data_IF_346534783127
#
_entry.id   IF_346534783127
#
_cell.length_a   1.000
_cell.length_b   1.000
_cell.length_c   1.000
_cell.angle_alpha   90.00
_cell.angle_beta   90.00
_cell.angle_gamma   90.00
#
_symmetry.space_group_name_H-M   'P 1'
#
loop_
_entity.id
_entity.type
_entity.pdbx_description
1 polymer ?
#
# COMPACT_ATOMS: atom_id res chain seq x y z
N UNK A 1 0.58 8.27 8.66
CA UNK A 1 0.74 8.58 6.80
C UNK A 1 2.04 8.96 6.63
N UNK A 2 2.13 8.88 5.03
CA UNK A 2 3.12 9.03 4.76
C UNK A 2 2.57 9.86 2.75
N UNK A 3 3.55 10.66 2.34
CA UNK A 3 3.50 11.04 1.07
C UNK A 3 4.89 10.37 0.43
N UNK A 4 4.83 9.96 -0.98
CA UNK A 4 5.60 11.04 -2.11
C UNK A 4 4.98 11.42 -3.23
N UNK A 5 6.13 12.41 -3.05
CA UNK A 5 6.00 13.62 -4.05
C UNK A 5 6.85 13.01 -5.34
N UNK A 6 6.10 13.20 -6.32
CA UNK A 6 6.49 12.44 -8.09
C UNK A 6 7.94 13.18 -8.16
N UNK A 7 9.29 12.63 -8.74
CA UNK A 7 10.60 13.37 -8.91
C UNK A 7 10.99 12.92 -7.23
N UNK A 8 10.69 12.38 -6.10
CA UNK A 8 11.18 12.57 -5.10
C UNK A 8 11.55 11.06 -4.55
N UNK A 9 12.80 10.83 -4.24
CA UNK A 9 13.26 9.95 -4.00
C UNK A 9 12.80 9.22 -2.49
N UNK A 10 12.08 9.63 -1.44
CA UNK A 10 11.87 9.33 -0.36
C UNK A 10 10.26 9.81 0.00
N UNK A 11 9.51 8.92 1.02
CA UNK A 11 8.49 9.12 1.39
C UNK A 11 8.95 9.86 2.77
N UNK A 12 7.69 10.69 3.06
CA UNK A 12 7.76 11.70 4.02
C UNK A 12 6.91 11.76 5.05
N UNK A 13 6.64 11.98 6.30
CA UNK A 13 5.89 11.93 6.99
C UNK A 13 4.56 12.93 6.84
N UNK A 14 3.65 13.20 6.58
CA UNK A 14 2.82 14.12 6.20
C UNK A 14 1.31 14.11 6.79
N UNK A 15 0.78 15.42 6.76
CA UNK A 15 -0.35 15.65 7.13
C UNK A 15 -1.13 15.96 5.63
N UNK A 16 -2.19 16.05 4.81
CA UNK A 16 -2.89 16.44 3.73
C UNK A 16 -4.21 17.28 4.69
N UNK A 17 -4.36 18.07 4.26
CA UNK A 17 -5.73 19.08 4.81
C UNK A 17 -6.42 19.84 3.83
N UNK A 18 -7.45 19.73 3.74
CA UNK A 18 -8.15 20.20 2.23
C UNK A 18 -9.54 20.98 2.70
N UNK A 19 -8.83 22.24 1.87
CA UNK A 19 -10.04 23.34 2.49
C UNK A 19 -11.36 23.79 1.02
N UNK A 20 -11.73 24.46 0.98
CA UNK A 20 -13.06 24.85 -0.06
C UNK A 20 -12.30 25.53 -1.31
N UNK A 21 -11.13 25.64 -1.32
CA UNK A 21 -9.94 26.21 -2.42
C UNK A 21 -8.17 25.55 -2.36
N UNK A 22 -8.32 24.88 -1.62
CA UNK A 22 -6.46 24.61 -2.05
C UNK A 22 -6.75 23.40 -1.25
N UNK A 23 -5.59 22.10 -1.55
CA UNK A 23 -4.72 20.76 -1.22
C UNK A 23 -3.61 21.16 -0.55
N UNK A 24 -2.89 21.05 1.20
CA UNK A 24 -2.01 21.52 1.73
C UNK A 24 -1.42 19.91 2.27
N UNK A 25 -0.21 20.03 1.59
CA UNK A 25 0.72 18.83 1.99
C UNK A 25 1.70 19.17 3.35
N UNK A 26 1.29 19.05 4.44
CA UNK A 26 2.38 19.79 5.35
C UNK A 26 2.94 18.15 5.79
N UNK A 27 4.51 18.72 6.04
CA UNK A 27 5.61 17.42 6.58
C UNK A 27 5.25 17.50 7.81
N UNK A 28 5.48 16.49 8.39
CA UNK A 28 5.87 16.52 10.18
C UNK A 28 7.32 16.30 10.00
N UNK A 29 8.18 17.33 10.75
CA UNK A 29 9.81 17.18 10.83
C UNK A 29 10.22 16.86 11.77
N UNK A 30 10.01 16.76 13.08
CA UNK A 30 9.67 15.78 14.40
C UNK A 30 8.83 15.88 15.04
N UNK A 31 9.04 14.84 16.14
CA UNK A 31 8.23 14.50 17.06
C UNK A 31 7.22 15.33 17.59
N UNK A 32 5.60 15.13 17.17
CA UNK A 32 5.01 15.78 17.09
C UNK A 32 3.96 15.88 18.90
N UNK A 33 5.10 16.60 19.67
CA UNK A 33 5.24 17.08 21.02
C UNK A 33 4.95 18.68 20.79
N UNK A 34 4.38 19.41 21.72
CA UNK A 34 4.56 20.88 21.81
C UNK A 34 3.56 21.44 20.82
N UNK A 35 3.83 22.83 20.02
CA UNK A 35 2.94 23.89 19.37
C UNK A 35 3.32 23.03 17.73
N UNK A 36 2.22 22.73 16.98
CA UNK A 36 2.05 22.59 15.65
C UNK A 36 3.30 23.18 14.78
N UNK A 37 3.48 24.32 14.94
CA UNK A 37 4.55 25.36 14.40
C UNK A 37 5.70 24.67 14.56
N UNK A 38 5.99 24.21 15.59
CA UNK A 38 7.46 23.09 15.85
C UNK A 38 7.43 22.12 15.17
N UNK A 39 7.00 21.21 14.52
CA UNK A 39 6.90 20.41 14.01
C UNK A 39 6.47 19.37 12.79
N UNK A 40 5.59 20.74 12.37
CA UNK A 40 4.71 20.78 11.25
C UNK A 40 4.93 22.22 10.05
N UNK A 41 5.59 21.75 9.04
CA UNK A 41 5.85 22.55 7.90
C UNK A 41 4.63 22.41 6.73
N UNK A 42 4.54 23.55 6.01
CA UNK A 42 3.66 23.09 4.73
C UNK A 42 4.60 22.77 3.49
N UNK A 43 4.64 22.02 3.29
CA UNK A 43 5.93 21.79 1.94
C UNK A 43 5.57 21.98 0.23
N UNK A 44 4.07 21.74 0.25
CA UNK A 44 3.33 22.13 -0.54
C UNK A 44 2.13 22.81 -0.21
N UNK A 45 0.96 23.55 -1.51
CA UNK A 45 -0.37 23.76 -1.73
C UNK A 45 -1.01 24.26 -2.83
N UNK A 46 -1.48 23.01 -3.63
CA UNK A 46 -2.39 23.16 -4.71
C UNK A 46 -3.25 24.14 -4.70
N UNK A 47 -3.92 24.71 -5.84
CA UNK A 47 -5.64 24.67 -6.26
C UNK A 47 -6.29 23.90 -6.00
N UNK A 48 -7.58 23.20 -5.63
CA UNK A 48 -8.47 22.35 -5.83
C UNK A 48 -8.40 21.91 -7.65
N UNK A 49 -9.19 23.24 -7.70
CA UNK A 49 -9.40 23.21 -9.69
C UNK A 49 -7.67 22.77 -10.00
N UNK A 50 -6.96 22.55 -10.08
CA UNK A 50 -5.65 22.22 -10.78
C UNK A 50 -5.70 20.95 -10.61
N UNK A 51 -6.51 20.45 -10.08
CA UNK A 51 -6.27 19.01 -10.09
C UNK A 51 -6.88 17.96 -10.95
N UNK A 52 -5.93 17.58 -11.79
CA UNK A 52 -6.30 16.23 -13.37
C UNK A 52 -6.61 15.32 -12.95
N UNK A 53 -6.18 14.61 -12.01
CA UNK A 53 -6.62 13.44 -11.64
C UNK A 53 -6.49 12.80 -10.06
N UNK A 54 -7.69 11.98 -9.42
CA UNK A 54 -8.01 11.81 -8.34
C UNK A 54 -7.94 9.96 -8.76
N UNK A 55 -7.02 9.26 -7.85
CA UNK A 55 -7.26 7.54 -8.26
C UNK A 55 -7.08 7.28 -6.73
N UNK A 56 -7.75 5.94 -6.26
CA UNK A 56 -7.62 5.07 -4.83
C UNK A 56 -6.94 4.37 -5.74
N UNK A 57 -5.90 3.99 -4.95
CA UNK A 57 -4.91 2.80 -5.16
C UNK A 57 -5.34 1.52 -4.80
N UNK A 58 -4.28 0.43 -4.96
CA UNK A 58 -4.82 -1.07 -4.41
C UNK A 58 -5.27 -1.54 -3.18
N UNK A 59 -6.33 -1.75 -2.95
CA UNK A 59 -6.35 -2.30 -1.51
C UNK A 59 -7.00 -1.04 -0.98
N UNK A 60 -7.65 -0.20 -1.57
CA UNK A 60 -7.51 1.36 -1.00
C UNK A 60 -6.77 1.62 0.13
N UNK A 61 -5.30 1.22 0.10
CA UNK A 61 -4.31 2.24 1.23
C UNK A 61 -3.56 3.32 0.80
N UNK A 62 -3.77 3.65 -0.82
CA UNK A 62 -2.87 5.29 -1.57
C UNK A 62 -3.94 5.92 -2.04
N UNK A 63 -3.52 6.92 -2.08
CA UNK A 63 -4.58 8.36 -2.99
C UNK A 63 -3.26 8.73 -3.76
N UNK A 64 -3.23 8.67 -5.23
CA UNK A 64 -2.52 9.31 -5.97
C UNK A 64 -3.63 10.59 -6.50
N UNK A 65 -2.76 11.36 -6.77
CA UNK A 65 -3.03 12.90 -7.12
C UNK A 65 -2.12 13.34 -7.88
N UNK A 66 -2.91 14.31 -9.48
CA UNK A 66 -1.97 14.70 -10.10
C UNK A 66 -2.63 16.37 -10.48
N UNK A 67 -1.55 17.71 -10.65
CA UNK A 67 -1.79 18.60 -10.87
C UNK A 67 -1.68 18.99 -12.13
N UNK A 68 -2.51 20.18 -12.95
CA UNK A 68 -1.97 20.78 -14.33
C UNK A 68 -0.58 21.35 -14.47
N UNK A 69 -0.64 21.94 -13.27
CA UNK A 69 0.94 22.81 -12.66
C UNK A 69 1.86 21.99 -12.85
N UNK A 70 3.15 22.15 -14.09
CA UNK A 70 4.09 21.19 -13.84
C UNK A 70 4.55 19.87 -14.41
N UNK A 71 2.85 19.12 -13.97
CA UNK A 71 3.10 17.62 -13.99
C UNK A 71 3.03 17.31 -12.34
N UNK A 72 3.39 18.02 -11.54
CA UNK A 72 3.19 17.76 -10.10
C UNK A 72 1.92 16.82 -9.66
N UNK A 73 2.65 15.38 -9.30
CA UNK A 73 1.75 14.39 -8.62
C UNK A 73 2.40 14.09 -7.18
N UNK A 74 1.57 13.45 -6.20
CA UNK A 74 1.95 12.89 -5.35
C UNK A 74 1.26 11.50 -5.29
N UNK A 75 2.00 10.62 -4.33
CA UNK A 75 1.16 9.32 -3.65
C UNK A 75 1.36 9.38 -2.32
N UNK A 76 -0.44 9.55 -1.82
CA UNK A 76 -0.38 9.47 -0.29
C UNK A 76 -0.51 8.13 0.13
N UNK A 77 -0.09 7.81 1.37
CA UNK A 77 0.33 6.34 1.75
C UNK A 77 -0.39 6.60 3.06
N UNK A 78 -1.81 6.34 3.11
CA UNK A 78 -2.81 5.77 4.38
C UNK A 78 -2.70 5.04 4.71
N UNK A 79 -1.94 3.52 4.19
CA UNK A 79 -1.93 2.09 4.60
C UNK A 79 -3.04 1.65 6.34
N UNK A 80 -4.21 2.12 6.09
CA UNK A 80 -4.88 2.09 6.58
C UNK A 80 -6.28 2.51 5.68
N UNK A 81 -6.93 0.90 5.46
CA UNK A 81 -8.24 0.97 4.26
C UNK A 81 -9.66 1.25 4.49
N UNK A 82 -9.98 1.66 5.64
CA UNK A 82 -11.42 2.21 6.10
C UNK A 82 -10.63 3.89 6.31
N UNK A 83 -9.50 4.13 6.60
CA UNK A 83 -9.31 5.56 6.72
C UNK A 83 -9.27 6.43 5.38
N UNK A 84 -8.84 5.55 4.48
CA UNK A 84 -8.03 6.06 3.21
C UNK A 84 -9.40 6.11 2.31
N UNK A 85 -10.78 4.69 2.35
CA UNK A 85 -11.86 4.92 1.92
C UNK A 85 -12.69 5.34 2.46
N UNK A 86 -12.98 6.32 3.94
CA UNK A 86 -13.49 7.53 4.16
C UNK A 86 -13.38 8.92 3.62
N UNK A 87 -11.78 9.15 3.59
CA UNK A 87 -11.12 10.10 3.34
C UNK A 87 -11.03 10.51 1.90
N UNK A 88 -11.21 9.12 0.89
CA UNK A 88 -11.36 9.35 -0.60
C UNK A 88 -12.89 9.94 -0.85
N UNK A 89 -13.73 9.25 -0.27
CA UNK A 89 -15.08 9.65 -0.50
C UNK A 89 -15.23 11.21 -0.17
N UNK A 90 -14.73 11.42 1.01
CA UNK A 90 -14.73 13.23 1.22
C UNK A 90 -14.08 14.27 0.30
N UNK A 91 -12.89 13.43 0.48
CA UNK A 91 -11.88 14.49 -1.43
C UNK A 91 -13.17 14.34 -2.70
N UNK A 92 -13.35 12.81 -2.66
CA UNK A 92 -14.34 13.04 -4.17
C UNK A 92 -15.38 14.17 -3.89
N UNK A 93 -16.07 13.84 -3.00
CA UNK A 93 -17.25 15.02 -2.86
C UNK A 93 -17.15 16.39 -3.03
N UNK A 94 -15.81 16.41 -2.26
CA UNK A 94 -15.49 17.92 -2.81
C UNK A 94 -15.32 18.23 -3.81
N UNK A 95 -14.11 17.47 -4.79
CA UNK A 95 -13.72 17.37 -5.76
C UNK A 95 -14.61 17.57 -7.18
N UNK A 96 -15.23 16.67 -6.62
CA UNK A 96 -16.92 17.02 -7.72
C UNK A 96 -17.75 18.26 -7.78
N UNK A 97 -18.05 18.66 -6.10
CA UNK A 97 -18.58 19.97 -6.15
C UNK A 97 -17.92 21.02 -7.08
N UNK A 98 -16.50 21.02 -6.46
CA UNK A 98 -15.40 22.17 -7.51
C UNK A 98 -15.47 22.19 -8.97
N UNK A 99 -16.06 20.78 -9.45
CA UNK A 99 -15.66 19.94 -10.86
C UNK A 99 -16.63 21.12 -11.85
N UNK A 100 -17.55 21.88 -11.09
CA UNK A 100 -18.76 22.80 -11.77
C UNK A 100 -18.39 23.91 -12.14
N UNK A 101 -16.97 24.19 -11.52
CA UNK A 101 -16.44 25.00 -11.87
C UNK A 101 -15.71 25.66 -13.31
N UNK A 102 -16.12 26.15 -13.99
CA UNK A 102 -15.26 26.38 -15.47
C UNK A 102 -14.20 26.75 -15.58
N UNK A 103 -13.08 27.18 -14.36
CA UNK A 103 -11.50 26.58 -14.23
C UNK A 103 -10.99 25.37 -14.05
N UNK A 104 -12.16 24.46 -13.71
CA UNK A 104 -11.30 23.00 -13.20
C UNK A 104 -10.86 22.32 -13.89
N UNK A 105 -9.96 21.42 -13.75
CA UNK A 105 -8.87 20.47 -14.80
C UNK A 105 -9.50 19.54 -14.61
N UNK A 106 -10.11 18.76 -13.90
CA UNK A 106 -10.39 17.88 -13.17
C UNK A 106 -10.90 16.73 -14.73
N UNK A 107 -10.44 15.46 -14.70
CA UNK A 107 -10.10 14.63 -16.10
C UNK A 107 -10.75 13.41 -15.30
N UNK A 108 -10.23 12.94 -14.23
CA UNK A 108 -10.88 11.84 -14.13
C UNK A 108 -10.73 11.62 -12.22
N UNK A 109 -11.60 10.58 -12.00
CA UNK A 109 -11.90 10.18 -10.47
C UNK A 109 -11.59 8.66 -10.47
N UNK A 110 -10.97 7.78 -10.37
CA UNK A 110 -10.34 6.45 -10.46
C UNK A 110 -9.96 5.79 -9.46
N UNK A 111 -10.27 4.10 -9.50
CA UNK A 111 -9.92 3.07 -8.87
C UNK A 111 -8.89 2.24 -9.33
N UNK A 112 -7.42 2.47 -8.83
CA UNK A 112 -6.77 1.23 -9.14
C UNK A 112 -6.70 -0.27 -8.94
N UNK A 113 -6.86 -1.12 -10.36
CA UNK A 113 -7.40 -2.35 -10.48
C UNK A 113 -6.29 -2.99 -10.89
N UNK A 114 -6.35 -4.10 -10.12
CA UNK A 114 -5.02 -5.21 -10.64
C UNK A 114 -5.50 -5.39 -12.39
N UNK A 115 -4.44 -5.73 -13.06
CA UNK A 115 -4.86 -5.84 -14.53
C UNK A 115 -3.62 -6.06 -15.38
N UNK A 116 -3.29 -6.71 -16.46
CA UNK A 116 -2.17 -6.97 -17.35
C UNK A 116 -1.45 -5.78 -17.30
N UNK A 117 -1.76 -4.15 -17.09
CA UNK A 117 -0.50 -3.02 -17.38
C UNK A 117 -0.43 -2.90 -15.99
N UNK A 118 -1.42 -3.43 -14.87
CA UNK A 118 -0.15 -3.34 -13.55
C UNK A 118 1.13 -3.70 -13.38
N UNK A 119 1.66 -3.09 -12.69
CA UNK A 119 3.39 -3.28 -12.57
C UNK A 119 3.04 -4.44 -11.49
N UNK A 120 2.62 -4.90 -10.60
CA UNK A 120 2.63 -6.17 -9.80
C UNK A 120 1.85 -7.10 -10.33
N UNK A 121 0.92 -7.20 -11.81
CA UNK A 121 0.09 -8.41 -12.42
C UNK A 121 1.17 -9.61 -12.25
N UNK A 122 2.28 -9.50 -13.33
CA UNK A 122 3.36 -10.66 -13.11
C UNK A 122 3.86 -11.36 -12.40
N UNK A 123 3.61 -11.10 -10.62
CA UNK A 123 2.95 -11.85 -9.79
C UNK A 123 2.11 -12.61 -9.46
N UNK A 124 0.54 -12.10 -9.92
CA UNK A 124 -0.36 -12.75 -9.52
C UNK A 124 -0.72 -13.62 -10.32
N UNK A 125 -0.15 -13.07 -11.59
CA UNK A 125 -0.23 -14.47 -12.73
C UNK A 125 0.55 -15.42 -12.81
N UNK A 126 1.62 -15.43 -12.33
CA UNK A 126 2.47 -16.85 -12.60
C UNK A 126 1.06 -18.10 -11.68
N UNK A 127 0.73 -18.03 -10.88
CA UNK A 127 -0.35 -18.90 -10.28
C UNK A 127 -1.41 -19.37 -11.07
N UNK A 128 -1.80 -18.66 -11.92
CA UNK A 128 -3.01 -19.10 -12.75
C UNK A 128 -3.03 -19.85 -13.92
N UNK A 129 -1.57 -20.42 -14.19
CA UNK A 129 -1.55 -21.56 -15.45
C UNK A 129 -1.67 -22.64 -14.98
N UNK A 130 -1.75 -22.87 -14.10
CA UNK A 130 -2.18 -24.36 -13.60
C UNK A 130 -3.19 -24.66 -13.12
N UNK A 131 -4.19 -24.08 -13.47
CA UNK A 131 -5.83 -24.42 -13.05
C UNK A 131 -6.90 -24.17 -13.62
N UNK A 132 -6.99 -24.63 -14.88
CA UNK A 132 -7.64 -24.41 -15.96
C UNK A 132 -9.58 -25.00 -15.93
N UNK A 133 -9.80 -24.36 -14.66
CA UNK A 133 -11.50 -25.18 -13.82
C UNK A 133 -11.26 -23.85 -12.82
N UNK A 134 -11.06 -23.34 -12.15
CA UNK A 134 -11.71 -21.83 -11.46
C UNK A 134 -11.70 -20.40 -12.31
N UNK A 135 -13.01 -19.80 -11.37
CA UNK A 135 -13.88 -19.04 -12.76
C UNK A 135 -13.39 -18.24 -12.25
N UNK A 136 -12.13 -17.70 -13.25
CA UNK A 136 -11.53 -16.37 -13.83
C UNK A 136 -11.02 -15.39 -12.85
N UNK A 137 -10.69 -15.18 -11.18
CA UNK A 137 -11.25 -14.01 -10.29
C UNK A 137 -9.78 -14.75 -9.54
N UNK A 138 -8.81 -13.14 -9.61
CA UNK A 138 -7.18 -12.77 -9.32
C UNK A 138 -7.61 -13.37 -7.67
N UNK A 139 -6.76 -14.36 -7.37
CA UNK A 139 -7.01 -14.98 -5.86
C UNK A 139 -5.65 -13.92 -5.45
N UNK A 140 -5.58 -12.93 -4.93
CA UNK A 140 -4.41 -12.63 -3.78
C UNK A 140 -4.95 -11.41 -2.65
N UNK A 141 -3.62 -10.92 -1.91
CA UNK A 141 -3.99 -10.53 -0.74
C UNK A 141 -2.98 -9.22 -0.70
N UNK A 142 -3.24 -8.11 -0.45
CA UNK A 142 -2.22 -6.66 -1.02
C UNK A 142 -2.29 -6.17 0.27
N UNK A 143 -1.09 -5.64 1.01
CA UNK A 143 -1.16 -5.03 2.04
C UNK A 143 -0.01 -4.29 1.98
N UNK A 144 -0.13 -2.89 2.31
CA UNK A 144 1.15 -1.09 2.68
C UNK A 144 1.32 -1.76 3.89
N UNK A 145 2.67 -2.68 4.70
CA UNK A 145 3.16 -2.55 5.55
C UNK A 145 4.49 -2.29 6.17
N UNK A 146 4.82 -2.10 7.31
CA UNK A 146 6.08 -2.14 7.91
C UNK A 146 6.64 -3.50 8.40
N UNK A 147 7.86 -3.92 7.87
CA UNK A 147 8.97 -4.43 8.18
C UNK A 147 9.29 -4.41 9.65
N UNK A 148 9.40 -4.81 10.91
CA UNK A 148 9.63 -4.97 11.90
C UNK A 148 10.89 -5.27 12.14
N UNK A 149 12.61 -4.79 11.83
CA UNK A 149 13.89 -5.08 12.01
C UNK A 149 14.53 -4.30 13.23
N UNK A 150 15.33 -5.28 13.83
CA UNK A 150 15.57 -4.93 15.38
C UNK A 150 14.85 -3.61 15.87
N UNK A 151 15.17 -2.36 15.76
CA UNK A 151 14.70 -1.30 16.51
C UNK A 151 14.23 -0.36 15.41
N UNK A 152 14.24 -1.00 13.77
CA UNK A 152 13.81 -0.11 12.61
C UNK A 152 12.50 -0.71 12.29
N UNK A 153 11.36 0.55 12.07
CA UNK A 153 10.61 0.06 10.58
C UNK A 153 10.50 0.48 9.47
N UNK A 154 10.70 -0.52 8.64
CA UNK A 154 11.17 -0.55 6.91
C UNK A 154 9.60 -0.74 6.34
N UNK A 155 8.72 0.46 5.73
CA UNK A 155 8.03 0.44 4.49
C UNK A 155 8.19 -0.24 3.58
N UNK A 156 6.88 -1.45 3.87
CA UNK A 156 7.27 -2.26 2.62
C UNK A 156 5.93 -2.66 1.48
N UNK A 157 5.46 -3.08 1.04
CA UNK A 157 4.29 -4.29 0.63
C UNK A 157 4.61 -5.91 0.58
N UNK A 158 3.78 -6.17 1.29
CA UNK A 158 3.23 -7.89 1.07
C UNK A 158 2.12 -7.84 0.20
N UNK A 159 2.57 -8.55 -0.80
CA UNK A 159 1.69 -9.63 -1.60
C UNK A 159 2.01 -10.81 -1.52
N UNK A 160 0.38 -11.53 -0.96
CA UNK A 160 0.07 -12.69 -0.84
C UNK A 160 -0.37 -13.49 -1.95
N UNK A 161 -0.13 -14.32 -2.76
CA UNK A 161 -1.03 -15.15 -4.07
C UNK A 161 -1.76 -16.39 -3.11
N UNK A 162 -1.93 -17.19 -3.70
CA UNK A 162 -2.05 -19.02 -3.44
C UNK A 162 -1.24 -19.31 -2.68
N UNK A 163 0.10 -19.50 -3.57
CA UNK A 163 1.10 -20.20 -3.11
C UNK A 163 2.16 -19.45 -2.65
N UNK A 164 2.45 -18.42 -2.81
CA UNK A 164 3.68 -17.56 -2.43
C UNK A 164 3.37 -15.97 -1.48
N UNK A 165 4.04 -15.60 -0.87
CA UNK A 165 4.39 -14.55 -0.04
C UNK A 165 5.35 -13.97 -0.60
N UNK A 166 4.90 -12.19 -0.69
CA UNK A 166 6.03 -11.57 -1.30
C UNK A 166 6.49 -10.45 -0.51
N UNK A 167 7.42 -10.32 -0.22
CA UNK A 167 7.45 -8.50 0.80
C UNK A 167 8.77 -8.24 -0.65
N UNK A 168 7.81 -6.59 -1.07
CA UNK A 168 8.18 -5.80 -1.97
C UNK A 168 8.72 -4.61 -1.89
N UNK A 169 9.14 -3.89 -2.37
CA UNK A 169 9.53 -2.58 -2.02
C UNK A 169 9.13 -1.76 -3.67
N UNK A 170 8.03 -1.28 -3.26
CA UNK A 170 7.26 -0.91 -4.64
C UNK A 170 7.79 0.54 -4.53
N UNK A 171 8.06 1.27 -5.82
CA UNK A 171 8.17 2.21 -6.41
C UNK A 171 7.16 2.83 -6.36
N UNK A 172 6.52 3.95 -5.24
CA UNK A 172 5.20 4.69 -5.34
C UNK A 172 5.28 5.96 -5.98
N UNK A 173 6.51 6.50 -6.86
CA UNK A 173 6.48 7.29 -8.14
C UNK A 173 4.99 7.06 -8.68
N UNK A 174 4.50 8.06 -8.70
CA UNK A 174 2.61 8.07 -9.87
C UNK A 174 2.44 9.31 -10.67
N UNK A 175 3.03 8.90 -12.14
CA UNK A 175 1.96 10.25 -13.04
C UNK A 175 1.08 9.71 -13.79
N UNK A 176 -0.01 10.23 -14.30
CA UNK A 176 -0.70 9.74 -15.50
C UNK A 176 -0.49 10.31 -16.71
N UNK A 177 0.35 11.71 -16.57
CA UNK A 177 0.30 12.59 -17.81
C UNK A 177 1.75 12.06 -18.54
N UNK A 178 2.87 11.57 -17.30
CA UNK A 178 4.30 11.73 -18.00
C UNK A 178 4.24 9.50 -18.37
N UNK A 179 4.68 9.36 -19.64
CA UNK A 179 5.39 8.30 -19.47
C UNK A 179 6.59 8.07 -19.07
N UNK A 180 6.64 6.87 -18.28
CA UNK A 180 7.85 6.79 -17.71
C UNK A 180 8.68 6.64 -19.37
N UNK A 181 10.10 6.70 -18.64
CA UNK A 181 11.26 7.59 -19.15
C UNK A 181 12.10 5.96 -19.84
N UNK A 182 11.60 4.77 -18.86
CA UNK A 182 11.95 4.00 -19.86
C UNK A 182 11.10 3.08 -20.58
N UNK A 183 10.11 3.45 -20.95
CA UNK A 183 8.88 2.82 -21.66
C UNK A 183 9.70 2.99 -23.09
N UNK A 184 9.47 1.94 -24.13
CA UNK A 184 9.88 2.20 -25.70
C UNK A 184 8.29 2.62 -25.67
N UNK A 185 7.99 3.38 -27.44
CA UNK A 185 6.94 4.08 -27.68
C UNK A 185 5.71 3.21 -27.78
N UNK A 186 5.44 2.13 -27.57
CA UNK A 186 4.36 1.61 -28.27
C UNK A 186 3.49 0.35 -26.67
N UNK A 187 4.20 0.90 -25.46
CA UNK A 187 3.66 0.55 -23.90
C UNK A 187 3.54 1.27 -22.85
N UNK A 188 1.65 0.91 -22.50
CA UNK A 188 1.28 2.19 -21.74
C UNK A 188 2.03 1.93 -20.71
N UNK A 189 1.88 3.19 -20.20
CA UNK A 189 3.38 3.82 -19.02
C UNK A 189 2.63 2.77 -17.51
N UNK A 190 3.50 1.67 -17.69
CA UNK A 190 3.43 1.13 -16.30
C UNK A 190 3.63 2.21 -15.04
N UNK A 191 2.07 1.75 -14.02
CA UNK A 191 2.18 2.48 -13.05
C UNK A 191 2.83 2.33 -12.01
N UNK A 192 4.60 2.77 -12.25
CA UNK A 192 5.49 2.12 -11.37
C UNK A 192 6.27 0.94 -11.00
N UNK A 193 7.12 0.68 -10.15
CA UNK A 193 8.10 -0.37 -10.71
C UNK A 193 8.06 -1.05 -8.72
N UNK A 194 8.51 -2.11 -8.79
CA UNK A 194 9.03 -2.59 -7.61
C UNK A 194 9.89 -3.87 -7.67
N UNK A 195 10.59 -4.03 -6.28
CA UNK A 195 11.66 -5.12 -6.04
C UNK A 195 11.25 -6.18 -5.24
N UNK A 196 11.38 -7.06 -5.64
CA UNK A 196 11.28 -8.68 -4.88
C UNK A 196 11.94 -8.40 -3.88
N UNK A 197 12.20 -7.96 -2.34
CA UNK A 197 13.24 -8.12 -1.40
C UNK A 197 13.09 -9.78 -0.64
N UNK A 198 11.94 -10.29 -0.49
CA UNK A 198 12.24 -11.53 -0.38
C UNK A 198 10.86 -12.59 -0.66
N UNK A 199 10.63 -13.81 -1.14
CA UNK A 199 9.26 -14.64 -1.82
C UNK A 199 9.62 -16.03 -0.99
N UNK A 200 8.43 -16.26 -0.05
CA UNK A 200 8.44 -17.38 0.59
C UNK A 200 7.40 -18.21 0.00
N UNK A 201 7.23 -19.15 -0.24
CA UNK A 201 5.96 -20.20 0.16
C UNK A 201 5.01 -20.25 0.95
N UNK A 202 3.97 -19.87 0.66
CA UNK A 202 3.32 -20.26 1.79
C UNK A 202 3.12 -21.70 2.86
N UNK A 203 3.36 -22.72 2.03
CA UNK A 203 4.35 -24.00 2.22
C UNK A 203 4.96 -23.88 3.40
N UNK A 204 5.76 -22.97 3.74
CA UNK A 204 6.95 -22.62 4.32
C UNK A 204 6.59 -21.77 6.07
N UNK A 205 5.33 -21.25 5.70
CA UNK A 205 4.58 -20.76 7.10
C UNK A 205 4.63 -22.01 8.05
N UNK A 206 5.20 -21.61 9.41
CA UNK A 206 4.88 -22.74 10.29
C UNK A 206 4.54 -22.44 11.25
N UNK A 207 4.58 -21.20 11.77
CA UNK A 207 3.26 -20.73 12.99
C UNK A 207 2.66 -19.21 12.66
N UNK A 208 1.50 -18.20 13.14
CA UNK A 208 1.61 -17.21 13.16
C UNK A 208 1.52 -16.63 15.14
N UNK A 209 2.08 -15.44 14.97
CA UNK A 209 1.40 -15.15 16.17
C UNK A 209 1.27 -13.66 16.28
N UNK A 210 -0.07 -13.40 16.96
CA UNK A 210 -0.24 -12.10 17.04
C UNK A 210 -0.07 -11.52 18.19
N UNK A 211 0.02 -10.25 18.55
CA UNK A 211 0.57 -9.71 20.05
C UNK A 211 -1.01 -8.78 20.33
N UNK A 212 -1.19 -9.48 21.93
CA UNK A 212 -2.59 -8.67 22.25
C UNK A 212 -2.42 -7.37 22.44
N UNK A 213 -1.80 -6.85 22.96
CA UNK A 213 -0.84 -5.91 23.66
C UNK A 213 -0.67 -4.79 21.80
N UNK A 214 -0.63 -5.48 20.49
CA UNK A 214 -0.75 -4.47 19.11
C UNK A 214 -1.01 -5.41 18.50
N UNK A 215 -2.59 -4.93 18.01
CA UNK A 215 -3.67 -5.73 17.30
C UNK A 215 -3.09 -5.02 15.87
N UNK A 216 -2.03 -4.25 15.65
CA UNK A 216 -1.53 -3.80 14.47
C UNK A 216 -0.12 -4.73 13.68
N UNK A 217 0.15 -5.64 14.80
CA UNK A 217 1.23 -6.61 14.32
C UNK A 217 0.76 -7.95 14.34
N UNK A 218 1.66 -8.47 13.66
CA UNK A 218 1.49 -9.80 13.51
C UNK A 218 3.17 -10.40 12.93
N UNK A 219 3.74 -11.82 13.56
CA UNK A 219 5.04 -12.15 13.51
C UNK A 219 4.56 -13.86 12.61
N UNK A 220 5.43 -13.85 11.64
CA UNK A 220 5.19 -15.21 10.61
C UNK A 220 6.10 -15.80 10.97
N UNK A 221 6.17 -17.31 11.27
CA UNK A 221 7.28 -17.91 11.54
C UNK A 221 7.74 -18.94 10.38
N UNK A 222 8.43 -19.25 9.77
CA UNK A 222 8.74 -19.25 8.26
C UNK A 222 9.94 -20.75 8.78
N UNK A 223 9.68 -21.49 8.39
CA UNK A 223 10.79 -23.08 8.08
C UNK A 223 10.86 -23.73 6.57
N UNK A 224 11.73 -23.77 5.89
CA UNK A 224 12.41 -23.90 4.97
C UNK A 224 12.57 -25.38 5.14
N UNK A 225 12.25 -26.47 4.85
CA UNK A 225 12.77 -28.47 4.88
C UNK A 225 13.96 -28.22 4.36
N UNK A 226 14.13 -27.69 3.01
CA UNK A 226 15.10 -28.40 2.00
C UNK A 226 16.41 -27.54 2.63
N UNK A 227 16.24 -26.01 2.67
CA UNK A 227 17.51 -25.41 3.40
C UNK A 227 17.50 -25.25 4.71
N UNK A 228 16.33 -25.84 5.57
CA UNK A 228 16.86 -26.05 6.80
C UNK A 228 17.02 -24.47 8.00
N UNK A 229 16.30 -23.57 7.35
CA UNK A 229 16.33 -22.58 7.72
C UNK A 229 15.08 -21.66 8.36
N UNK A 230 15.24 -21.39 9.48
CA UNK A 230 14.38 -20.50 10.31
C UNK A 230 14.05 -19.20 10.14
N UNK A 231 13.32 -18.61 9.78
CA UNK A 231 13.16 -17.37 9.57
C UNK A 231 11.70 -16.73 10.29
N UNK A 232 11.85 -14.78 10.53
CA UNK A 232 10.64 -14.47 11.12
C UNK A 232 10.50 -13.64 10.35
N UNK A 233 9.32 -12.67 9.97
CA UNK A 233 8.66 -11.70 9.92
C UNK A 233 7.68 -10.79 10.51
N UNK A 234 8.27 -9.75 11.16
CA UNK A 234 7.31 -9.12 12.32
C UNK A 234 7.09 -8.19 11.29
N UNK A 235 5.47 -8.03 10.60
CA UNK A 235 4.97 -7.32 9.91
C UNK A 235 3.87 -6.26 11.13
N UNK A 236 4.35 -5.04 10.67
CA UNK A 236 3.03 -4.05 11.25
C UNK A 236 1.91 -3.35 9.98
N UNK A 237 1.28 -3.32 9.90
CA UNK A 237 0.42 -2.09 9.39
C UNK A 237 0.02 -1.18 10.37
N UNK A 238 -1.09 -0.18 9.41
CA UNK A 238 -2.04 1.28 10.48
C UNK A 238 -3.10 0.51 10.58
N UNK A 239 -3.86 -0.11 10.35
CA UNK A 239 -5.04 -1.27 9.76
C UNK A 239 -4.98 -2.83 10.09
N UNK A 240 -5.34 -2.64 11.89
CA UNK A 240 -5.44 -4.59 12.31
C UNK A 240 -6.24 -5.35 11.63
N UNK A 241 -7.33 -4.52 11.26
CA UNK A 241 -8.75 -5.19 10.03
C UNK A 241 -7.49 -5.79 8.83
N UNK A 242 -6.55 -5.56 8.10
CA UNK A 242 -5.52 -5.65 7.36
C UNK A 242 -4.88 -6.72 7.74
N UNK A 243 -4.46 -7.06 9.04
CA UNK A 243 -3.83 -7.93 9.57
C UNK A 243 -4.24 -9.11 10.06
N UNK A 244 -5.29 -8.82 10.33
CA UNK A 244 -6.34 -10.17 10.56
C UNK A 244 -6.87 -10.75 9.37
N UNK A 245 -6.67 -9.72 8.10
CA UNK A 245 -7.28 -10.30 6.43
C UNK A 245 -6.12 -10.84 6.13
N UNK A 246 -4.84 -10.51 6.12
CA UNK A 246 -3.56 -11.18 6.06
C UNK A 246 -3.51 -12.45 7.01
N UNK A 247 -3.77 -12.80 8.44
CA UNK A 247 -3.59 -14.01 8.79
C UNK A 247 -4.98 -14.97 8.40
N UNK A 248 -5.90 -14.56 7.94
CA UNK A 248 -7.38 -15.10 7.38
C UNK A 248 -6.55 -15.95 6.33
N UNK A 249 -6.23 -14.79 5.26
CA UNK A 249 -6.27 -15.58 4.01
C UNK A 249 -4.44 -16.40 4.01
N UNK A 250 -3.83 -16.45 4.89
CA UNK A 250 -2.44 -17.14 4.61
C UNK A 250 -3.01 -18.04 5.28
N UNK A 251 -3.94 -18.45 6.65
CA UNK A 251 -4.29 -19.79 7.34
C UNK A 251 -4.84 -20.47 6.39
N UNK A 252 -6.27 -19.48 5.95
CA UNK A 252 -6.81 -20.71 5.01
C UNK A 252 -6.22 -20.96 3.14
N UNK A 253 -5.15 -20.21 3.11
CA UNK A 253 -4.06 -20.86 1.78
C UNK A 253 -3.35 -22.01 1.82
N UNK A 254 -2.73 -21.60 3.44
CA UNK A 254 -2.24 -22.81 4.09
C UNK A 254 -2.97 -24.32 4.30
N UNK A 255 -4.02 -24.63 5.29
CA UNK A 255 -5.21 -24.90 5.72
C UNK A 255 -5.50 -25.86 4.52
N UNK A 256 -5.75 -25.30 3.51
CA UNK A 256 -6.33 -26.24 2.42
C UNK A 256 -4.82 -26.95 1.71
N UNK A 257 -3.41 -26.42 1.70
CA UNK A 257 -2.77 -27.40 1.24
C UNK A 257 -2.47 -28.43 1.92
N UNK A 258 -2.49 -28.51 3.44
CA UNK A 258 -2.07 -29.58 3.94
C UNK A 258 -3.35 -30.43 4.85
N UNK A 259 -4.28 -30.05 5.15
CA UNK A 259 -5.60 -30.34 5.19
C UNK A 259 -5.68 -30.63 7.05
N UNK A 260 -4.55 -29.20 7.59
CA UNK A 260 -4.55 -29.65 9.27
C UNK A 260 -4.34 -27.79 9.75
N UNK A 261 -4.75 -28.19 10.62
CA UNK A 261 -5.11 -26.01 11.46
C UNK A 261 -3.46 -25.36 11.52
N UNK A 262 -3.47 -24.49 11.16
CA UNK A 262 -2.03 -23.88 11.24
C UNK A 262 -1.79 -23.48 12.60
N UNK A 263 -0.62 -23.51 13.13
CA UNK A 263 -0.81 -23.00 14.75
C UNK A 263 -0.62 -21.50 14.56
N UNK A 264 -1.41 -21.03 15.14
CA UNK A 264 -2.00 -19.63 15.72
C UNK A 264 -1.89 -19.23 17.39
N UNK A 265 -0.83 -18.69 17.61
CA UNK A 265 -0.83 -18.17 19.07
C UNK A 265 -1.07 -16.48 19.31
N UNK A 266 -1.63 -16.25 20.51
CA UNK A 266 -1.38 -14.94 20.59
C UNK A 266 -0.72 -15.20 21.95
N UNK A 267 0.83 -14.08 22.16
CA UNK A 267 1.84 -13.63 22.85
C UNK A 267 1.12 -12.53 23.71
N UNK A 268 1.22 -12.46 24.87
CA UNK A 268 1.36 -11.05 25.35
C UNK A 268 2.48 -10.29 25.43
N UNK A 269 2.85 -8.99 25.08
CA UNK A 269 3.54 -8.19 24.56
C UNK A 269 4.45 -8.02 26.18
N UNK A 270 5.92 -7.62 25.47
CA UNK A 270 6.55 -7.32 26.96
C UNK A 270 6.05 -5.52 26.99
N UNK A 271 5.61 -5.23 28.85
CA UNK A 271 5.27 -4.42 29.20
C UNK A 271 5.73 -2.96 28.37
N UNK A 272 5.78 -2.28 27.78
CA UNK A 272 6.05 -1.03 27.15
C UNK A 272 6.84 0.14 28.52
#
# INVERSE_FOLDING_TARGET
MSTVKFGDLVEFQSLLVVSDQRIYFLEVTSDMQGQPCDWLQKRASHLITELRFLEVGLGSQSIHMEFEEGGVAYTLLVRDSARCKRFFSLLTGVVRELATKSDSKLRSISTTRLNPQHHLWPLVCKDMQTDEQDDGQLQFFYLLAFLHEDDSMTPLTVLATRETLYLLNEDHQWSKSLPDPSANENTEPFSGHFTVQESQPISCVSALRLWSSDRCRMDMELYDEIEKQEKMWSLRSDDAELIQGLLVWVRTQWENMFGVKLTTTTAQGPPI
#
